data_IF_583257309098
#
_entry.id   IF_583257309098
#
_cell.length_a   1.000
_cell.length_b   1.000
_cell.length_c   1.000
_cell.angle_alpha   90.00
_cell.angle_beta   90.00
_cell.angle_gamma   90.00
#
_symmetry.space_group_name_H-M   'P 1'
#
loop_
_entity.id
_entity.type
_entity.pdbx_description
1 polymer ?
#
# COMPACT_ATOMS: atom_id res chain seq x y z
N UNK A 1 16.61 -17.88 14.00
CA UNK A 1 16.53 -16.77 14.77
C UNK A 1 16.89 -15.51 14.27
N UNK A 2 16.19 -14.38 13.67
CA UNK A 2 16.28 -13.45 13.43
C UNK A 2 17.29 -12.21 13.99
N UNK A 3 18.23 -11.98 13.45
CA UNK A 3 18.80 -10.92 13.62
C UNK A 3 18.57 -9.58 14.04
N UNK A 4 17.46 -10.01 15.46
CA UNK A 4 16.78 -8.78 15.87
C UNK A 4 17.56 -7.84 16.88
N UNK A 5 17.67 -6.63 16.41
CA UNK A 5 18.32 -5.60 16.92
C UNK A 5 19.30 -5.22 16.62
N UNK A 6 19.90 -5.00 15.55
CA UNK A 6 21.30 -4.39 14.63
C UNK A 6 21.22 -3.13 15.26
N UNK A 7 20.23 -2.13 15.89
CA UNK A 7 20.52 -0.85 16.00
C UNK A 7 21.35 -0.96 17.34
N UNK A 8 21.29 -1.92 18.42
CA UNK A 8 21.56 -1.93 19.90
C UNK A 8 22.67 -3.21 20.38
N UNK A 9 22.81 -3.23 18.64
CA UNK A 9 23.67 -4.65 19.40
C UNK A 9 25.30 -3.95 19.32
N UNK A 10 25.92 -4.63 20.44
CA UNK A 10 27.40 -4.17 20.80
C UNK A 10 28.34 -4.94 19.75
N UNK A 11 29.50 -4.24 19.43
CA UNK A 11 30.64 -4.63 18.81
C UNK A 11 30.98 -6.37 19.15
N UNK A 12 31.06 -6.71 20.51
CA UNK A 12 30.93 -7.77 20.99
C UNK A 12 30.34 -8.95 20.50
N UNK A 13 28.87 -8.66 20.20
CA UNK A 13 27.85 -9.16 19.86
C UNK A 13 27.49 -9.75 18.51
N UNK A 14 28.11 -8.37 17.19
CA UNK A 14 28.00 -8.37 16.07
C UNK A 14 29.36 -9.57 16.03
N UNK A 15 30.33 -9.41 16.83
CA UNK A 15 31.88 -10.36 16.08
C UNK A 15 31.22 -11.77 16.60
N UNK A 16 30.39 -12.10 17.86
CA UNK A 16 29.97 -13.08 18.17
C UNK A 16 29.13 -13.91 17.15
N UNK A 17 27.57 -13.27 17.44
CA UNK A 17 26.96 -13.59 15.91
C UNK A 17 28.04 -13.95 14.27
N UNK A 18 28.35 -13.25 13.86
CA UNK A 18 29.00 -13.47 12.93
C UNK A 18 30.18 -14.85 12.88
N UNK A 19 30.49 -15.07 14.03
CA UNK A 19 31.83 -16.41 14.54
C UNK A 19 30.68 -17.55 14.24
N UNK A 20 29.36 -17.23 14.95
CA UNK A 20 28.54 -18.36 15.12
C UNK A 20 28.33 -18.76 13.63
N UNK A 21 27.51 -17.65 12.90
CA UNK A 21 26.95 -17.96 11.57
C UNK A 21 28.09 -18.79 10.64
N UNK A 22 29.16 -17.83 10.84
CA UNK A 22 30.60 -18.35 9.78
C UNK A 22 30.85 -19.65 10.49
N UNK A 23 30.69 -20.30 11.41
CA UNK A 23 30.64 -21.59 11.58
C UNK A 23 29.78 -22.60 11.11
N UNK A 24 29.04 -21.68 11.30
CA UNK A 24 27.67 -22.88 10.65
C UNK A 24 27.26 -22.89 8.81
N UNK A 25 27.80 -22.26 8.02
CA UNK A 25 28.12 -22.23 6.87
C UNK A 25 29.45 -22.56 6.36
N UNK A 26 30.32 -22.87 7.16
CA UNK A 26 31.89 -23.48 7.14
C UNK A 26 31.97 -24.92 6.21
N UNK A 27 32.35 -24.92 5.31
CA UNK A 27 32.67 -26.15 4.19
C UNK A 27 32.51 -27.48 5.33
N UNK A 28 33.60 -27.12 6.52
CA UNK A 28 33.75 -28.49 7.64
C UNK A 28 32.61 -28.84 8.10
N UNK A 29 31.63 -28.23 8.63
CA UNK A 29 30.75 -28.17 8.90
C UNK A 29 29.46 -29.02 8.11
N UNK A 30 29.29 -29.13 6.89
CA UNK A 30 28.66 -29.17 5.77
C UNK A 30 29.05 -30.35 4.45
N UNK A 31 30.50 -31.24 5.25
CA UNK A 31 30.65 -32.38 4.86
C UNK A 31 29.73 -33.52 4.24
N UNK A 32 28.63 -33.48 5.00
CA UNK A 32 27.52 -34.62 4.64
C UNK A 32 26.64 -34.13 4.10
N UNK A 33 26.47 -32.58 3.63
CA UNK A 33 25.25 -31.67 3.09
C UNK A 33 25.16 -31.84 1.44
N UNK A 34 23.62 -32.24 1.44
CA UNK A 34 23.45 -32.05 -0.56
C UNK A 34 24.36 -30.95 -1.07
N UNK A 35 24.62 -31.08 -2.34
CA UNK A 35 25.28 -30.09 -3.52
C UNK A 35 24.46 -28.60 -2.94
N UNK A 36 22.71 -28.89 -3.06
CA UNK A 36 21.94 -27.79 -2.50
C UNK A 36 22.09 -27.49 -1.34
N UNK A 37 22.50 -27.58 -0.90
CA UNK A 37 22.95 -27.66 1.16
C UNK A 37 23.81 -26.90 1.09
N UNK A 38 25.11 -27.17 0.53
CA UNK A 38 26.02 -26.58 0.49
C UNK A 38 26.02 -25.38 -0.27
N UNK A 39 25.50 -25.46 -1.80
CA UNK A 39 24.89 -23.69 -1.94
C UNK A 39 24.68 -23.20 -1.09
N UNK A 40 23.63 -23.28 -1.36
CA UNK A 40 22.80 -22.52 -0.01
C UNK A 40 23.43 -21.69 0.96
N UNK A 41 24.94 -22.75 1.63
CA UNK A 41 25.34 -22.18 2.85
C UNK A 41 26.40 -21.08 2.59
N UNK A 42 26.77 -21.15 1.20
CA UNK A 42 28.15 -20.46 0.49
C UNK A 42 27.45 -18.97 0.27
N UNK A 43 25.86 -19.19 -0.14
CA UNK A 43 25.31 -17.60 -0.80
C UNK A 43 25.37 -17.05 1.09
N UNK A 44 24.73 -17.91 2.05
CA UNK A 44 24.34 -17.02 3.21
C UNK A 44 25.99 -16.98 3.95
N UNK A 45 26.88 -17.65 3.84
CA UNK A 45 28.58 -17.45 4.32
C UNK A 45 28.48 -15.73 4.09
N UNK A 46 28.24 -15.29 2.53
CA UNK A 46 28.59 -14.31 1.66
C UNK A 46 28.08 -13.20 2.12
N UNK A 47 26.49 -13.53 2.54
CA UNK A 47 25.88 -12.48 2.76
C UNK A 47 26.26 -11.85 4.49
N UNK A 48 26.35 -13.08 5.42
CA UNK A 48 27.13 -12.52 6.33
C UNK A 48 28.24 -11.85 6.69
N UNK A 49 29.30 -12.29 5.81
CA UNK A 49 30.29 -11.53 5.38
C UNK A 49 30.41 -9.81 4.91
N UNK A 50 29.54 -9.89 4.15
CA UNK A 50 29.10 -8.72 3.42
C UNK A 50 28.55 -7.53 4.66
N UNK A 51 27.66 -8.37 5.46
CA UNK A 51 27.14 -7.66 6.40
C UNK A 51 27.61 -7.15 7.44
N UNK A 52 28.90 -8.52 8.14
CA UNK A 52 30.03 -7.60 9.22
C UNK A 52 30.95 -6.65 8.36
N UNK A 53 31.13 -6.99 7.51
CA UNK A 53 32.09 -5.59 6.69
C UNK A 53 31.55 -4.50 7.14
N UNK A 54 29.90 -4.19 6.87
CA UNK A 54 29.36 -3.00 6.74
C UNK A 54 29.47 -2.61 8.42
N UNK A 55 28.61 -3.90 9.48
CA UNK A 55 28.87 -3.28 10.91
C UNK A 55 29.71 -3.65 11.66
N UNK A 56 30.99 -3.86 11.28
CA UNK A 56 32.32 -4.15 12.00
C UNK A 56 32.90 -2.57 11.93
N UNK A 57 32.45 -1.68 11.43
CA UNK A 57 33.16 -0.24 10.79
C UNK A 57 32.28 1.07 11.20
N UNK A 58 31.92 1.28 12.54
CA UNK A 58 31.29 2.22 13.37
C UNK A 58 30.73 3.62 12.71
N UNK A 59 31.55 3.93 11.59
CA UNK A 59 31.30 4.97 10.49
C UNK A 59 30.70 4.66 9.71
N UNK A 60 30.57 3.38 8.98
CA UNK A 60 29.86 2.66 7.79
C UNK A 60 28.17 2.25 8.69
N UNK A 61 28.55 1.56 9.85
CA UNK A 61 27.05 1.22 10.59
C UNK A 61 26.25 2.64 10.78
N UNK A 62 26.64 3.21 11.38
CA UNK A 62 26.43 4.89 11.39
C UNK A 62 25.35 4.89 9.80
N UNK A 63 26.25 5.35 9.17
CA UNK A 63 25.88 5.69 7.69
C UNK A 63 24.73 4.84 6.98
N UNK A 64 24.59 3.51 7.16
CA UNK A 64 23.88 2.45 7.33
C UNK A 64 22.55 3.05 7.91
N UNK A 65 22.62 2.86 9.46
CA UNK A 65 21.51 3.39 10.39
C UNK A 65 20.91 4.75 10.06
N UNK A 66 21.66 5.44 9.65
CA UNK A 66 21.35 6.92 9.04
C UNK A 66 19.90 7.06 7.87
N UNK A 67 20.52 5.97 6.67
CA UNK A 67 19.86 5.66 5.62
C UNK A 67 18.90 4.68 5.81
N UNK A 68 18.59 3.95 6.74
CA UNK A 68 17.79 3.14 6.94
C UNK A 68 16.31 4.28 7.47
N UNK A 69 16.79 4.88 8.29
CA UNK A 69 16.09 5.93 9.00
C UNK A 69 15.28 6.60 8.16
N UNK A 70 15.93 7.42 6.59
CA UNK A 70 16.15 7.84 5.85
C UNK A 70 14.73 7.35 5.08
N UNK A 71 15.34 6.35 5.16
CA UNK A 71 13.99 5.32 3.94
C UNK A 71 12.94 4.85 4.96
N UNK A 72 12.69 4.68 6.14
CA UNK A 72 11.51 4.73 6.95
C UNK A 72 10.51 5.88 6.77
N UNK A 73 11.33 7.04 7.48
CA UNK A 73 10.63 8.07 7.21
C UNK A 73 10.25 8.61 5.36
N UNK A 74 10.34 8.32 4.84
CA UNK A 74 10.53 8.39 3.33
C UNK A 74 9.27 7.33 2.91
N UNK A 75 8.93 6.14 3.18
CA UNK A 75 7.83 5.05 3.31
C UNK A 75 6.93 5.30 3.50
N UNK A 76 6.91 6.20 4.79
CA UNK A 76 5.96 6.89 6.11
C UNK A 76 5.23 8.00 4.95
N UNK A 77 5.50 8.88 4.86
CA UNK A 77 5.56 10.18 4.20
C UNK A 77 5.01 9.98 3.07
N UNK A 78 5.53 8.60 2.14
CA UNK A 78 4.76 8.37 0.41
C UNK A 78 3.52 7.70 1.04
N UNK A 79 3.45 7.07 2.08
CA UNK A 79 2.43 6.29 2.22
C UNK A 79 1.05 7.30 2.79
N UNK A 80 1.19 8.15 3.83
CA UNK A 80 0.44 9.05 4.10
C UNK A 80 -0.33 9.74 2.97
N UNK A 81 1.11 10.52 1.75
CA UNK A 81 0.47 11.11 1.04
C UNK A 81 -0.88 10.00 -0.33
N UNK A 82 -0.19 8.85 -0.15
CA UNK A 82 -1.44 8.15 -0.86
C UNK A 82 -2.32 7.72 -0.04
N UNK A 83 -2.21 7.47 0.98
CA UNK A 83 -3.77 7.21 1.62
C UNK A 83 -4.78 8.52 1.60
N UNK A 84 -4.17 9.84 1.64
CA UNK A 84 -4.74 11.02 1.72
C UNK A 84 -5.19 11.40 -0.06
N UNK A 85 -4.34 10.84 -1.05
CA UNK A 85 -4.59 11.03 -2.60
C UNK A 85 -6.01 9.79 -2.48
N UNK A 86 -6.16 9.00 -2.27
CA UNK A 86 -7.06 7.83 -2.34
C UNK A 86 -8.40 8.70 -1.78
N UNK A 87 -8.66 8.81 -0.05
CA UNK A 87 -9.52 9.43 0.37
C UNK A 87 -10.22 10.70 -0.53
N UNK A 88 -9.75 11.16 -1.41
CA UNK A 88 -9.66 12.62 -2.05
C UNK A 88 -10.58 12.27 -3.35
N UNK A 89 -10.01 10.96 -4.07
CA UNK A 89 -10.35 10.57 -5.31
C UNK A 89 -12.10 9.67 -4.94
N UNK A 90 -11.24 8.89 -3.58
CA UNK A 90 -13.22 8.29 -3.31
C UNK A 90 -14.03 9.17 -3.18
N UNK A 91 -13.86 10.29 -2.34
CA UNK A 91 -14.96 11.42 -2.34
C UNK A 91 -15.16 12.34 -3.38
N UNK A 92 -14.52 12.43 -4.43
CA UNK A 92 -14.88 13.24 -5.24
C UNK A 92 -15.52 11.89 -6.76
N UNK A 93 -15.16 10.89 -6.49
CA UNK A 93 -16.14 9.73 -7.17
C UNK A 93 -17.32 9.38 -6.34
N UNK A 94 -17.65 10.06 -5.46
CA UNK A 94 -19.07 9.51 -4.24
C UNK A 94 -19.60 10.67 -4.91
N UNK A 95 -19.20 12.17 -4.87
CA UNK A 95 -19.86 13.36 -4.73
C UNK A 95 -20.74 13.44 -6.80
N UNK A 96 -19.88 12.86 -7.33
CA UNK A 96 -20.04 13.18 -8.66
C UNK A 96 -21.23 12.12 -9.12
N UNK A 97 -21.01 10.66 -8.65
CA UNK A 97 -22.08 9.74 -8.65
C UNK A 97 -23.63 9.84 -7.65
N UNK A 98 -23.48 11.27 -6.86
CA UNK A 98 -24.65 11.67 -5.85
C UNK A 98 -25.13 12.25 -6.82
N UNK A 99 -24.37 13.75 -7.23
CA UNK A 99 -25.18 14.56 -8.23
C UNK A 99 -25.67 14.27 -9.56
N UNK A 100 -25.05 12.42 -10.03
CA UNK A 100 -25.65 12.44 -11.49
C UNK A 100 -27.13 11.70 -11.13
N UNK A 101 -26.90 11.20 -9.82
CA UNK A 101 -27.98 10.52 -9.35
C UNK A 101 -29.26 11.33 -9.17
N UNK A 102 -29.14 12.74 -8.59
CA UNK A 102 -29.75 13.72 -8.13
C UNK A 102 -30.57 14.23 -9.48
N UNK A 103 -29.57 14.58 -10.68
CA UNK A 103 -30.12 15.32 -11.99
C UNK A 103 -30.66 14.17 -12.45
N UNK A 104 -30.76 13.20 -12.83
CA UNK A 104 -31.62 11.51 -13.49
C UNK A 104 -32.74 11.56 -12.57
N UNK A 105 -32.96 11.72 -11.26
CA UNK A 105 -34.42 11.86 -10.27
C UNK A 105 -35.00 12.94 -10.89
N UNK A 106 -34.31 13.92 -10.66
CA UNK A 106 -35.24 15.48 -11.27
C UNK A 106 -35.61 15.48 -12.50
N UNK A 107 -34.60 14.82 -13.72
CA UNK A 107 -35.71 14.75 -14.93
C UNK A 107 -36.54 13.74 -15.32
N UNK A 108 -36.42 12.52 -14.28
CA UNK A 108 -37.15 11.79 -14.19
C UNK A 108 -38.92 12.01 -13.72
N UNK A 109 -38.95 13.18 -12.52
CA UNK A 109 -39.63 14.02 -11.89
C UNK A 109 -40.70 14.49 -13.05
N UNK A 110 -39.41 15.45 -13.51
CA UNK A 110 -39.74 17.08 -14.52
C UNK A 110 -40.55 16.30 -15.68
N UNK A 111 -40.12 15.02 -16.04
CA UNK A 111 -40.64 14.10 -17.42
C UNK A 111 -41.94 13.60 -16.74
N UNK A 112 -42.58 13.44 -15.57
CA UNK A 112 -43.44 12.74 -15.45
C UNK A 112 -45.02 13.90 -15.20
N UNK A 113 -43.69 15.05 -14.38
CA UNK A 113 -45.10 16.04 -14.44
C UNK A 113 -45.09 17.04 -15.31
N UNK A 114 -44.79 16.89 -16.30
CA UNK A 114 -44.39 17.34 -17.27
C UNK A 114 -45.86 16.62 -18.58
N UNK A 115 -45.51 15.29 -18.27
CA UNK A 115 -47.07 14.20 -18.91
C UNK A 115 -48.01 14.40 -18.25
N UNK A 116 -48.13 14.72 -17.00
CA UNK A 116 -49.36 14.87 -16.29
C UNK A 116 -50.01 16.66 -16.34
N UNK A 117 -49.39 17.04 -16.51
CA UNK A 117 -49.51 18.17 -16.98
C UNK A 117 -50.28 18.20 -18.20
N UNK A 118 -49.92 17.47 -19.60
CA UNK A 118 -50.34 17.75 -20.59
C UNK A 118 -51.49 16.86 -20.74
N UNK A 119 -51.42 15.70 -19.83
CA UNK A 119 -53.14 15.44 -19.68
C UNK A 119 -53.88 15.75 -19.27
N UNK A 120 -54.16 16.48 -17.96
CA UNK A 120 -54.98 17.73 -17.39
C UNK A 120 -55.22 18.67 -18.77
N UNK A 121 -54.58 19.14 -19.23
CA UNK A 121 -55.11 20.11 -20.09
C UNK A 121 -55.90 19.52 -21.53
N UNK A 122 -55.30 18.26 -21.75
CA UNK A 122 -56.15 17.63 -22.67
C UNK A 122 -57.55 17.59 -22.62
N UNK A 123 -57.63 16.85 -20.98
CA UNK A 123 -58.77 16.91 -20.62
C UNK A 123 -59.57 17.77 -20.58
N UNK A 124 -59.43 18.76 -19.73
CA UNK A 124 -59.97 20.24 -19.52
C UNK A 124 -60.57 20.95 -20.51
N UNK A 125 -59.58 20.70 -21.90
CA UNK A 125 -60.20 21.15 -23.76
C UNK A 125 -60.92 20.39 -23.56
N UNK A 126 -61.00 18.98 -23.83
CA UNK A 126 -62.30 18.02 -24.19
C UNK A 126 -63.65 18.49 -23.24
N UNK A 127 -63.54 18.34 -21.88
CA UNK A 127 -64.45 19.16 -21.38
C UNK A 127 -65.39 20.34 -21.73
N UNK A 128 -64.32 21.07 -21.88
CA UNK A 128 -64.82 22.67 -22.45
C UNK A 128 -65.54 22.80 -23.73
N UNK A 129 -64.84 21.63 -24.55
CA UNK A 129 -65.31 21.23 -25.73
C UNK A 129 -67.23 20.41 -25.69
N UNK A 130 -66.80 19.26 -25.13
CA UNK A 130 -67.92 18.78 -24.91
C UNK A 130 -69.10 19.88 -23.75
N UNK A 131 -69.14 20.75 -23.00
CA UNK A 131 -69.99 21.83 -22.84
C UNK A 131 -70.27 23.10 -23.43
N UNK A 132 -70.01 22.63 -24.30
CA UNK A 132 -70.16 23.66 -25.99
C UNK A 132 -71.11 23.30 -27.17
N UNK A 133 -71.21 22.08 -27.05
CA UNK A 133 -72.18 21.71 -28.28
C UNK A 133 -73.68 20.65 -27.15
#
# INVERSE_FOLDING_TARGET
MQLQNGIESSEADIRSAYRKRALACHPDKQKSASASQKKAAELEFDRVKKAYEILSDPEARKAFDDLQRVKAARKERDGAQDAKRRRMREELDRRERQAAQENNEFEIAKNRLQAELERLRKENAQRRQQERD
#
